data_IF_812418113532
#
_entry.id   IF_812418113532
#
_cell.length_a   1.000
_cell.length_b   1.000
_cell.length_c   1.000
_cell.angle_alpha   90.00
_cell.angle_beta   90.00
_cell.angle_gamma   90.00
#
_symmetry.space_group_name_H-M   'P 1'
#
loop_
_entity.id
_entity.type
_entity.pdbx_description
1 polymer ?
#
# COMPACT_ATOMS: atom_id res chain seq x y z
N UNK A 1 -26.17 -100.34 -49.47
CA UNK A 1 -25.17 -100.16 -47.47
C UNK A 1 -24.16 -98.78 -48.36
N UNK A 2 -24.12 -98.14 -47.04
CA UNK A 2 -23.15 -97.31 -46.66
C UNK A 2 -23.55 -95.83 -47.79
N UNK A 3 -23.61 -94.82 -47.43
CA UNK A 3 -22.88 -93.42 -46.49
C UNK A 3 -21.91 -92.73 -47.44
N UNK A 4 -21.88 -91.26 -47.46
CA UNK A 4 -22.29 -90.21 -46.29
C UNK A 4 -21.70 -88.82 -46.80
N UNK A 5 -21.94 -87.91 -46.59
CA UNK A 5 -21.07 -86.45 -46.25
C UNK A 5 -21.36 -85.67 -47.87
N UNK A 6 -21.31 -84.18 -46.91
CA UNK A 6 -21.79 -83.56 -46.15
C UNK A 6 -22.34 -81.81 -45.94
N UNK A 7 -23.36 -81.75 -45.26
CA UNK A 7 -23.68 -80.83 -45.11
C UNK A 7 -22.72 -79.45 -44.32
N UNK A 8 -22.56 -78.00 -45.26
CA UNK A 8 -21.69 -77.41 -44.98
C UNK A 8 -22.59 -76.65 -44.00
N UNK A 9 -22.52 -76.54 -42.47
CA UNK A 9 -22.99 -75.09 -41.68
C UNK A 9 -22.19 -74.37 -41.33
N UNK A 10 -22.16 -73.23 -41.83
CA UNK A 10 -22.06 -71.85 -41.49
C UNK A 10 -22.20 -71.64 -40.41
N UNK A 11 -20.89 -71.79 -39.46
CA UNK A 11 -21.05 -71.08 -38.00
C UNK A 11 -20.67 -69.71 -37.93
N UNK A 12 -21.82 -68.83 -37.86
CA UNK A 12 -21.89 -67.36 -37.45
C UNK A 12 -21.31 -67.06 -36.08
N UNK A 13 -19.89 -67.34 -36.29
CA UNK A 13 -19.85 -66.56 -34.55
C UNK A 13 -19.55 -65.43 -34.17
N UNK A 14 -20.81 -65.20 -33.75
CA UNK A 14 -21.05 -63.60 -33.03
C UNK A 14 -20.11 -63.65 -31.96
N UNK A 15 -19.18 -62.34 -32.00
CA UNK A 15 -18.66 -61.93 -31.12
C UNK A 15 -18.59 -61.17 -29.76
N UNK A 16 -18.42 -61.22 -28.84
CA UNK A 16 -18.98 -60.73 -27.75
C UNK A 16 -18.79 -59.44 -27.57
N UNK A 17 -19.62 -58.65 -27.37
CA UNK A 17 -19.74 -57.26 -27.16
C UNK A 17 -18.70 -56.68 -26.32
N UNK A 18 -17.86 -56.20 -26.27
CA UNK A 18 -16.36 -55.57 -25.18
C UNK A 18 -17.32 -55.23 -23.83
N UNK A 19 -17.64 -55.60 -22.45
CA UNK A 19 -17.85 -55.20 -21.50
C UNK A 19 -17.25 -53.66 -21.36
N UNK A 20 -17.77 -52.63 -20.32
CA UNK A 20 -17.39 -51.45 -20.75
C UNK A 20 -16.19 -51.65 -19.53
N UNK A 21 -14.90 -51.48 -19.47
CA UNK A 21 -14.34 -51.11 -18.42
C UNK A 21 -14.25 -50.03 -17.72
N UNK A 22 -13.98 -49.93 -16.36
CA UNK A 22 -13.89 -48.78 -15.29
C UNK A 22 -13.19 -47.60 -15.24
N UNK A 23 -12.33 -47.55 -16.74
CA UNK A 23 -11.39 -46.36 -16.80
C UNK A 23 -11.95 -44.76 -16.36
N UNK A 24 -13.75 -45.51 -17.19
CA UNK A 24 -14.85 -44.08 -16.34
C UNK A 24 -14.70 -43.52 -15.49
N UNK A 25 -14.69 -44.51 -14.04
CA UNK A 25 -14.74 -44.00 -12.84
C UNK A 25 -13.36 -43.46 -12.13
N UNK A 26 -12.15 -43.75 -12.68
CA UNK A 26 -11.55 -43.20 -12.04
C UNK A 26 -10.37 -42.29 -12.69
N UNK A 27 -10.82 -41.77 -14.02
CA UNK A 27 -10.58 -40.42 -14.63
C UNK A 27 -11.79 -39.21 -14.27
N UNK A 28 -13.10 -39.72 -13.98
CA UNK A 28 -13.46 -38.71 -13.10
C UNK A 28 -13.28 -38.51 -11.19
N UNK A 29 -12.74 -39.16 -10.65
CA UNK A 29 -12.49 -38.86 -9.60
C UNK A 29 -11.14 -38.68 -9.81
N UNK A 30 -10.43 -38.23 -10.36
CA UNK A 30 -9.00 -37.35 -10.50
C UNK A 30 -9.82 -36.03 -10.96
N UNK A 31 -10.86 -35.74 -11.81
CA UNK A 31 -11.15 -34.46 -12.39
C UNK A 31 -11.12 -33.83 -10.90
N UNK A 32 -12.26 -34.60 -10.46
CA UNK A 32 -13.08 -33.53 -9.50
C UNK A 32 -11.90 -33.22 -8.05
N UNK A 33 -10.67 -34.49 -7.83
CA UNK A 33 -9.68 -34.07 -7.21
C UNK A 33 -9.22 -32.67 -7.50
N UNK A 34 -8.83 -32.50 -8.72
CA UNK A 34 -8.02 -31.27 -8.79
C UNK A 34 -8.83 -30.34 -8.81
N UNK A 35 -10.14 -29.97 -9.28
CA UNK A 35 -11.45 -29.19 -9.58
C UNK A 35 -11.46 -28.71 -7.79
N UNK A 36 -11.59 -29.79 -6.68
CA UNK A 36 -11.12 -29.18 -5.39
C UNK A 36 -9.95 -28.49 -4.87
N UNK A 37 -8.65 -29.20 -5.60
CA UNK A 37 -7.26 -28.81 -5.34
C UNK A 37 -6.98 -27.01 -6.01
N UNK A 38 -7.89 -26.50 -7.07
CA UNK A 38 -8.09 -25.49 -7.62
C UNK A 38 -8.95 -25.00 -6.97
N UNK A 39 -10.11 -24.81 -6.28
CA UNK A 39 -10.96 -24.31 -5.40
C UNK A 39 -9.87 -23.82 -4.19
N UNK A 40 -9.17 -24.60 -3.91
CA UNK A 40 -8.40 -24.93 -2.36
C UNK A 40 -7.49 -23.48 -2.61
N UNK A 41 -6.70 -23.54 -3.23
CA UNK A 41 -5.38 -22.81 -4.41
C UNK A 41 -6.01 -21.44 -3.90
N UNK A 42 -7.16 -21.25 -4.91
CA UNK A 42 -8.12 -20.08 -4.96
C UNK A 42 -8.14 -19.58 -3.62
N UNK A 43 -9.10 -19.98 -2.73
CA UNK A 43 -9.62 -19.50 -1.58
C UNK A 43 -8.13 -19.03 -1.15
N UNK A 44 -7.17 -19.85 -0.50
CA UNK A 44 -5.87 -19.77 -0.05
C UNK A 44 -5.55 -18.39 -0.65
N UNK A 45 -4.76 -18.43 -1.87
CA UNK A 45 -4.65 -17.50 -2.08
C UNK A 45 -5.30 -15.87 -1.92
N UNK A 46 -6.34 -15.66 -2.68
CA UNK A 46 -7.30 -14.96 -2.14
C UNK A 46 -7.20 -14.05 -0.52
N UNK A 47 -7.58 -15.38 0.24
CA UNK A 47 -7.42 -14.96 1.91
C UNK A 47 -6.18 -14.34 2.23
N UNK A 48 -4.78 -14.97 1.66
CA UNK A 48 -3.47 -13.72 1.95
C UNK A 48 -3.52 -12.71 1.30
N UNK A 49 -4.26 -12.40 0.00
CA UNK A 49 -4.01 -11.44 -0.50
C UNK A 49 -5.17 -9.96 0.51
N UNK A 50 -6.34 -11.02 0.94
CA UNK A 50 -7.21 -10.13 1.32
C UNK A 50 -6.26 -9.37 3.19
N UNK A 51 -5.98 -10.75 3.62
CA UNK A 51 -5.34 -10.25 4.84
C UNK A 51 -3.93 -9.07 5.37
N UNK A 52 -3.25 -9.63 4.00
CA UNK A 52 -2.23 -8.64 3.45
C UNK A 52 -2.24 -7.38 3.27
N UNK A 53 -3.45 -6.94 2.10
CA UNK A 53 -4.03 -6.04 2.21
C UNK A 53 -5.05 -4.87 3.36
N UNK A 54 -5.79 -5.93 4.33
CA UNK A 54 -6.31 -5.27 5.36
C UNK A 54 -5.27 -5.13 6.25
N UNK A 55 -4.52 -5.94 6.39
CA UNK A 55 -3.23 -5.68 7.21
C UNK A 55 -2.49 -4.49 6.60
N UNK A 56 -1.98 -4.19 5.89
CA UNK A 56 -1.21 -3.06 5.27
C UNK A 56 -2.05 -1.87 5.54
N UNK A 57 -3.41 -1.54 5.13
CA UNK A 57 -4.42 -0.39 5.02
C UNK A 57 -4.54 -0.25 7.01
N UNK A 58 -4.49 -0.93 7.82
CA UNK A 58 -4.62 -1.05 9.25
C UNK A 58 -3.63 -0.61 9.91
N UNK A 59 -1.98 -0.68 9.25
CA UNK A 59 -1.04 0.00 9.47
C UNK A 59 -1.01 1.39 9.10
N UNK A 60 -1.17 1.51 7.96
CA UNK A 60 -1.35 3.16 7.77
C UNK A 60 -2.28 3.55 8.33
N UNK A 61 -3.65 3.11 8.33
CA UNK A 61 -4.65 3.82 9.39
C UNK A 61 -4.20 4.24 10.66
N UNK A 62 -3.28 3.34 11.08
CA UNK A 62 -3.07 3.34 12.84
C UNK A 62 -1.65 4.31 12.75
N UNK A 63 -0.63 4.40 11.90
CA UNK A 63 0.39 5.76 11.52
C UNK A 63 -0.29 6.78 11.29
N UNK A 64 -1.13 6.94 10.57
CA UNK A 64 -1.69 8.24 10.71
C UNK A 64 -2.53 8.89 11.31
N UNK A 65 -3.35 7.63 12.28
CA UNK A 65 -4.28 8.58 13.50
C UNK A 65 -3.68 7.85 14.79
N UNK A 66 -2.32 7.58 14.95
CA UNK A 66 -1.60 7.06 15.95
C UNK A 66 -1.58 8.74 16.71
N UNK A 67 -1.73 9.01 18.02
CA UNK A 67 -1.98 10.36 18.82
C UNK A 67 -0.29 10.47 18.80
N UNK A 68 -0.13 11.50 17.74
CA UNK A 68 1.16 12.40 18.25
C UNK A 68 2.07 12.69 19.47
N UNK A 69 2.87 12.96 19.90
CA UNK A 69 3.21 13.05 20.83
C UNK A 69 2.21 14.24 21.71
N UNK A 70 1.78 14.00 23.05
CA UNK A 70 1.30 14.59 23.65
C UNK A 70 0.98 16.24 23.86
N UNK A 71 0.23 17.44 23.91
CA UNK A 71 0.55 18.07 23.89
C UNK A 71 -0.12 18.65 25.45
N UNK A 72 1.25 19.03 26.18
CA UNK A 72 0.24 19.85 27.46
C UNK A 72 0.26 21.11 27.62
N UNK A 73 1.03 21.95 26.70
CA UNK A 73 0.40 23.26 26.80
C UNK A 73 -0.68 23.87 25.80
N UNK A 74 -0.88 25.06 26.24
CA UNK A 74 -1.88 26.00 25.48
C UNK A 74 -1.75 25.68 23.99
N UNK A 75 -3.03 26.39 22.86
CA UNK A 75 -2.50 26.62 21.65
C UNK A 75 -1.83 27.54 20.85
N UNK A 76 -1.72 28.55 22.10
CA UNK A 76 -0.62 29.81 21.57
C UNK A 76 0.68 29.48 21.20
N UNK A 77 1.02 28.60 22.60
CA UNK A 77 2.65 28.21 23.02
C UNK A 77 2.85 27.03 21.57
N UNK A 78 1.63 26.36 21.24
CA UNK A 78 2.21 25.48 20.52
C UNK A 78 2.08 25.90 18.89
N UNK A 79 1.32 26.97 18.44
CA UNK A 79 1.56 27.99 17.55
C UNK A 79 2.67 28.35 17.40
N UNK A 80 3.37 29.07 18.79
CA UNK A 80 4.62 29.68 18.66
C UNK A 80 6.04 28.17 18.59
N UNK A 81 5.94 27.40 19.57
CA UNK A 81 6.03 26.20 19.06
C UNK A 81 6.88 25.74 17.86
N UNK A 82 5.35 25.68 16.83
CA UNK A 82 5.93 25.14 15.43
C UNK A 82 6.23 26.20 14.48
N UNK A 83 5.97 27.50 14.89
CA UNK A 83 6.48 28.96 14.16
C UNK A 83 7.97 28.66 14.01
N UNK A 84 8.91 28.17 15.54
CA UNK A 84 9.67 28.84 15.86
C UNK A 84 10.68 27.43 15.46
N UNK A 85 9.97 26.20 15.11
CA UNK A 85 10.50 24.53 14.41
C UNK A 85 10.48 25.04 12.68
N UNK A 86 10.06 26.15 12.06
CA UNK A 86 9.62 26.26 10.49
C UNK A 86 11.19 27.37 10.60
N UNK A 87 11.56 27.80 11.23
CA UNK A 87 12.15 29.28 11.58
C UNK A 87 13.72 28.52 11.55
N UNK A 88 13.78 27.52 12.43
CA UNK A 88 14.79 26.49 12.45
C UNK A 88 15.16 25.85 11.11
N UNK A 89 14.36 25.22 10.90
CA UNK A 89 14.44 24.07 9.40
C UNK A 89 14.68 25.31 8.56
N UNK A 90 14.22 26.00 8.43
CA UNK A 90 14.35 27.08 7.17
C UNK A 90 16.23 27.64 7.45
N UNK A 91 16.84 28.09 8.51
CA UNK A 91 17.96 28.55 8.65
C UNK A 91 18.71 27.30 8.81
N UNK A 92 18.64 25.74 8.85
CA UNK A 92 19.90 24.81 8.73
C UNK A 92 19.28 24.63 7.20
N UNK A 93 18.09 24.55 6.44
CA UNK A 93 18.60 24.68 4.96
C UNK A 93 19.32 25.54 4.18
N UNK A 94 19.23 26.75 5.20
CA UNK A 94 20.50 27.90 4.51
C UNK A 94 21.36 27.88 4.07
N UNK A 95 21.88 27.27 3.19
CA UNK A 95 23.46 27.38 2.93
C UNK A 95 24.12 27.25 1.55
N UNK A 96 25.43 28.25 1.20
CA UNK A 96 25.95 28.42 -0.24
C UNK A 96 25.95 27.24 -1.11
N UNK A 97 26.33 26.29 -0.38
CA UNK A 97 27.05 24.57 -0.38
C UNK A 97 26.33 23.77 -0.45
N UNK A 98 25.09 23.93 -0.20
CA UNK A 98 24.15 22.64 -0.07
C UNK A 98 23.33 22.22 -1.51
N UNK A 99 23.70 20.95 -1.90
CA UNK A 99 22.81 20.61 -2.86
C UNK A 99 21.62 20.47 -2.44
N UNK A 100 20.41 20.54 -3.13
CA UNK A 100 18.88 20.56 -3.21
C UNK A 100 18.37 19.51 -2.36
N UNK A 101 18.74 18.04 -2.87
CA UNK A 101 18.32 17.31 -1.69
C UNK A 101 18.81 16.94 -0.40
N UNK A 102 19.79 17.62 -0.24
CA UNK A 102 20.65 17.79 1.06
C UNK A 102 20.06 19.17 1.95
N UNK A 103 19.93 20.38 1.23
CA UNK A 103 19.07 21.49 2.03
C UNK A 103 17.74 21.13 2.50
N UNK A 104 16.86 20.26 1.21
CA UNK A 104 15.35 19.37 1.62
C UNK A 104 15.47 18.49 2.35
N UNK A 105 16.72 17.54 2.87
CA UNK A 105 16.70 16.35 3.51
C UNK A 105 17.09 17.08 5.23
N UNK A 106 18.26 17.84 5.29
CA UNK A 106 18.14 18.88 6.53
C UNK A 106 16.88 19.17 6.74
N UNK A 107 16.00 20.47 5.92
CA UNK A 107 14.88 20.94 6.35
C UNK A 107 13.82 19.75 7.05
N UNK A 108 13.57 18.67 6.49
CA UNK A 108 13.17 17.87 6.56
C UNK A 108 13.09 16.94 7.99
N UNK A 109 14.71 16.96 8.15
CA UNK A 109 14.74 16.37 9.31
C UNK A 109 14.95 17.45 10.59
N UNK A 110 15.23 18.65 10.41
CA UNK A 110 15.23 19.35 11.38
C UNK A 110 13.75 19.94 11.57
N UNK A 111 12.66 19.86 10.77
CA UNK A 111 11.56 20.07 11.35
C UNK A 111 10.36 19.45 11.51
N UNK A 112 10.58 17.89 11.29
CA UNK A 112 10.34 16.52 11.75
C UNK A 112 9.95 16.80 13.02
N UNK A 113 11.02 16.85 14.34
CA UNK A 113 10.71 16.63 15.81
C UNK A 113 9.99 17.96 16.40
N UNK A 114 9.78 18.84 16.14
CA UNK A 114 9.44 20.21 16.23
C UNK A 114 7.71 20.23 15.59
N UNK A 115 7.57 19.58 14.80
CA UNK A 115 5.97 19.02 14.14
C UNK A 115 4.96 17.71 14.36
N UNK A 116 6.22 17.09 15.14
CA UNK A 116 5.63 15.78 15.58
C UNK A 116 4.25 16.13 16.23
N UNK A 117 4.36 17.12 17.26
CA UNK A 117 3.02 17.67 18.31
C UNK A 117 2.00 18.21 17.37
N UNK A 118 2.33 18.54 15.74
CA UNK A 118 1.52 19.20 14.94
C UNK A 118 -0.65 18.86 15.45
N UNK A 119 -0.59 17.90 15.24
CA UNK A 119 -1.83 17.02 15.23
C UNK A 119 -2.62 17.23 16.97
N UNK A 120 -1.61 17.14 17.96
CA UNK A 120 -2.33 17.67 18.94
C UNK A 120 -2.65 19.10 19.56
N UNK A 121 -1.33 19.98 18.92
CA UNK A 121 -1.80 21.50 18.67
C UNK A 121 -3.36 21.84 18.17
N UNK A 122 -3.32 21.54 17.08
CA UNK A 122 -4.73 21.27 16.22
C UNK A 122 -5.47 21.14 16.84
N UNK A 123 -5.71 19.56 17.02
CA UNK A 123 -6.83 19.29 18.50
C UNK A 123 -7.06 20.57 19.83
N UNK A 124 -6.08 20.94 20.20
CA UNK A 124 -6.04 21.84 21.71
C UNK A 124 -6.73 23.49 20.75
N UNK A 125 -6.02 23.73 19.39
CA UNK A 125 -6.65 25.09 18.89
C UNK A 125 -8.36 24.90 18.53
N UNK A 126 -8.80 23.83 18.16
CA UNK A 126 -10.22 23.23 18.17
C UNK A 126 -11.14 23.28 19.13
N UNK A 127 -10.00 22.55 20.23
CA UNK A 127 -11.07 22.76 21.60
C UNK A 127 -11.05 23.89 22.03
N UNK A 128 -10.29 24.71 21.98
CA UNK A 128 -10.71 26.27 22.40
C UNK A 128 -12.00 26.91 21.40
N UNK A 129 -12.06 26.60 20.37
CA UNK A 129 -12.88 27.17 19.59
C UNK A 129 -12.79 28.80 19.07
N UNK A 130 -11.61 28.97 19.20
CA UNK A 130 -11.02 30.70 18.72
C UNK A 130 -10.56 30.61 17.22
N UNK A 131 -11.85 31.48 16.53
CA UNK A 131 -11.48 31.51 15.14
C UNK A 131 -9.96 31.77 14.98
N UNK A 132 -9.49 32.99 15.56
CA UNK A 132 -8.36 33.76 15.39
C UNK A 132 -6.92 32.66 15.82
N UNK A 133 -6.93 31.37 16.37
CA UNK A 133 -6.57 30.94 16.91
C UNK A 133 -5.94 29.29 15.67
N UNK A 134 -7.23 28.98 15.28
CA UNK A 134 -7.15 28.09 14.38
C UNK A 134 -6.81 28.58 12.54
N UNK A 135 -7.55 29.64 12.32
CA UNK A 135 -6.62 30.93 11.23
C UNK A 135 -4.94 30.73 11.53
N UNK A 136 -4.83 31.07 12.54
CA UNK A 136 -3.42 31.26 12.62
C UNK A 136 -2.48 30.03 12.37
N UNK A 137 -2.83 28.61 13.10
CA UNK A 137 -2.60 27.58 12.38
C UNK A 137 -2.70 26.70 10.56
N UNK A 138 -4.17 27.50 10.33
CA UNK A 138 -3.64 27.33 9.05
C UNK A 138 -3.02 28.20 8.06
N UNK A 139 -2.83 29.03 8.72
CA UNK A 139 -1.31 30.15 8.23
C UNK A 139 -0.29 29.43 8.08
N UNK A 140 -0.06 28.68 9.05
CA UNK A 140 1.48 28.36 9.78
C UNK A 140 1.54 26.84 8.53
N UNK A 141 0.72 26.21 8.67
CA UNK A 141 0.53 24.92 7.57
C UNK A 141 0.13 25.67 6.37
N UNK A 142 0.08 26.60 5.84
CA UNK A 142 0.34 27.07 4.29
C UNK A 142 1.45 27.43 4.13
N UNK A 143 2.46 27.98 5.29
CA UNK A 143 3.52 28.53 5.16
C UNK A 143 4.52 27.57 4.90
N UNK A 144 4.69 26.16 5.74
CA UNK A 144 5.37 24.96 6.06
C UNK A 144 4.97 24.58 4.46
N UNK A 145 3.90 24.60 3.97
CA UNK A 145 3.69 23.84 2.34
C UNK A 145 4.81 25.07 1.79
N UNK A 146 4.59 26.35 1.23
CA UNK A 146 5.12 27.56 0.69
C UNK A 146 6.49 27.25 1.08
N UNK A 147 7.41 27.22 1.91
CA UNK A 147 8.72 26.95 2.35
C UNK A 147 9.56 25.63 1.83
N UNK A 148 8.60 24.43 2.20
CA UNK A 148 9.02 23.28 1.37
C UNK A 148 8.89 23.34 -0.22
N UNK A 149 8.21 24.32 -1.01
CA UNK A 149 8.00 24.66 -2.60
C UNK A 149 9.05 25.58 -2.46
N UNK A 150 9.37 26.67 -1.92
CA UNK A 150 10.23 27.39 -2.10
C UNK A 150 11.61 26.51 -2.02
N UNK A 151 12.44 26.00 -1.11
CA UNK A 151 13.62 25.05 -1.43
C UNK A 151 13.60 24.01 -2.29
N UNK A 152 12.40 24.03 -2.95
CA UNK A 152 12.25 23.29 -4.47
C UNK A 152 12.66 23.72 -5.54
N UNK A 153 11.99 24.77 -5.49
CA UNK A 153 12.12 25.63 -6.91
C UNK A 153 13.39 26.38 -6.58
N UNK A 154 13.90 27.01 -5.96
CA UNK A 154 14.95 27.88 -6.19
C UNK A 154 16.23 27.54 -6.47
N UNK A 155 16.11 26.51 -6.51
CA UNK A 155 17.62 25.77 -7.35
C UNK A 155 17.11 25.04 -8.76
N UNK A 156 15.38 24.70 -8.98
CA UNK A 156 15.29 24.49 -10.73
C UNK A 156 15.69 26.28 -11.25
N UNK A 157 15.49 27.30 -11.00
CA UNK A 157 16.15 27.81 -11.10
C UNK A 157 17.39 28.51 -11.21
N UNK A 158 18.69 27.95 -10.37
CA UNK A 158 19.90 27.46 -10.42
C UNK A 158 20.77 26.38 -11.32
N UNK A 159 20.29 25.61 -11.00
CA UNK A 159 20.45 24.82 -12.06
C UNK A 159 20.03 24.81 -13.47
N UNK A 160 19.17 25.51 -13.51
CA UNK A 160 18.50 25.98 -15.07
C UNK A 160 19.96 26.99 -15.54
N UNK A 161 20.76 27.63 -14.64
CA UNK A 161 21.56 29.00 -15.01
C UNK A 161 23.22 27.92 -14.90
N UNK A 162 23.19 26.79 -14.63
CA UNK A 162 24.09 26.43 -14.57
C UNK A 162 24.52 25.35 -15.73
N UNK A 163 23.69 24.78 -16.25
CA UNK A 163 23.80 24.39 -17.37
C UNK A 163 24.28 23.19 -17.42
N UNK A 164 24.14 21.87 -16.46
CA UNK A 164 25.00 20.74 -16.29
C UNK A 164 23.19 19.71 -16.43
N UNK A 165 23.74 18.93 -17.05
CA UNK A 165 22.41 17.64 -17.97
C UNK A 165 22.73 16.86 -17.10
#
# INVERSE_FOLDING_TARGET
MSRTVADETSDETTLPEPEPEPADEATQLRERRLRRGRRVAYTLFYSLVVVFTLGSAAQISVQVYSPGEPWAGDCESGLRRLAGSLDEAQRSSEGTDLGVEEALRRFRETIAPGWAVRAAVEATCHRTNNAALIEAFDALERLRYADLLGVAQARALVGARTGDP
#
